data_IF_145652453730
#
_entry.id   IF_145652453730
#
_cell.length_a   1.000
_cell.length_b   1.000
_cell.length_c   1.000
_cell.angle_alpha   90.00
_cell.angle_beta   90.00
_cell.angle_gamma   90.00
#
_symmetry.space_group_name_H-M   'P 1'
#
loop_
_entity.id
_entity.type
_entity.pdbx_description
1 polymer ?
#
# COMPACT_ATOMS: atom_id res chain seq x y z
N UNK A 1 -8.32 -12.59 -3.71
CA UNK A 1 -8.26 -13.26 -5.18
C UNK A 1 -7.56 -11.95 -6.19
N UNK A 2 -5.97 -12.42 -6.46
CA UNK A 2 -5.18 -11.71 -7.63
C UNK A 2 -5.84 -11.51 -8.89
N UNK A 3 -6.41 -10.65 -9.32
CA UNK A 3 -6.82 -10.33 -11.06
C UNK A 3 -5.24 -9.89 -11.37
N UNK A 4 -4.68 -10.84 -11.83
CA UNK A 4 -3.40 -10.50 -12.48
C UNK A 4 -3.36 -10.86 -13.81
N UNK A 5 -2.81 -9.51 -14.82
CA UNK A 5 -2.82 -9.53 -15.95
C UNK A 5 -3.23 -10.82 -17.13
N UNK A 6 -3.58 -10.47 -18.28
CA UNK A 6 -3.75 -11.13 -18.79
C UNK A 6 -4.87 -11.41 -19.94
N UNK A 7 -6.29 -11.05 -19.29
CA UNK A 7 -7.27 -10.78 -19.73
C UNK A 7 -8.54 -9.82 -19.54
N UNK A 8 -8.69 -8.96 -20.07
CA UNK A 8 -9.69 -7.98 -19.33
C UNK A 8 -10.99 -8.07 -19.20
N UNK A 9 -11.78 -9.11 -20.04
CA UNK A 9 -12.94 -9.88 -20.23
C UNK A 9 -12.85 -10.68 -19.05
N UNK A 10 -11.53 -11.74 -18.77
CA UNK A 10 -12.03 -12.83 -17.26
C UNK A 10 -11.67 -11.44 -16.21
N UNK A 11 -11.12 -10.42 -16.29
CA UNK A 11 -11.41 -9.56 -14.84
C UNK A 11 -12.24 -8.73 -14.92
N UNK A 12 -13.31 -8.62 -15.82
CA UNK A 12 -14.47 -8.15 -15.74
C UNK A 12 -15.45 -8.96 -14.87
N UNK A 13 -15.44 -10.07 -15.66
CA UNK A 13 -16.27 -11.07 -15.33
C UNK A 13 -15.92 -11.53 -13.81
N UNK A 14 -14.62 -11.49 -13.25
CA UNK A 14 -14.54 -12.00 -11.86
C UNK A 14 -14.92 -11.00 -10.88
N UNK A 15 -14.52 -9.43 -11.14
CA UNK A 15 -14.25 -8.27 -10.52
C UNK A 15 -15.90 -8.54 -9.62
N UNK A 16 -17.33 -8.44 -10.27
CA UNK A 16 -18.03 -8.33 -9.48
C UNK A 16 -18.15 -9.38 -8.21
N UNK A 17 -17.79 -10.44 -8.19
CA UNK A 17 -17.37 -11.27 -7.28
C UNK A 17 -16.30 -11.80 -6.29
N UNK A 18 -16.11 -10.00 -6.23
CA UNK A 18 -15.25 -9.82 -5.04
C UNK A 18 -15.53 -8.50 -4.53
N UNK A 19 -16.78 -8.36 -4.62
CA UNK A 19 -17.98 -7.12 -4.17
C UNK A 19 -18.79 -7.36 -3.36
N UNK A 20 -19.09 -6.65 -2.02
CA UNK A 20 -20.24 -7.18 -1.57
C UNK A 20 -21.04 -6.23 -1.21
N UNK A 21 -22.25 -6.48 -0.55
CA UNK A 21 -23.36 -5.21 -0.08
C UNK A 21 -23.68 -4.13 -1.42
N UNK A 22 -23.26 -2.88 -0.58
CA UNK A 22 -23.26 -1.17 -1.36
C UNK A 22 -22.40 -1.88 -2.94
N UNK A 23 -21.41 -2.12 -2.92
CA UNK A 23 -20.85 -2.65 -3.67
C UNK A 23 -21.40 -2.97 -4.87
N UNK A 24 -21.76 -4.40 -4.49
CA UNK A 24 -22.20 -5.02 -5.23
C UNK A 24 -23.79 -4.49 -6.17
N UNK A 25 -24.57 -4.44 -4.92
CA UNK A 25 -25.56 -3.24 -5.93
C UNK A 25 -25.11 -2.46 -6.49
N UNK A 26 -24.42 -1.41 -6.85
CA UNK A 26 -24.02 -0.54 -7.69
C UNK A 26 -23.43 -0.99 -8.68
N UNK A 27 -23.02 -1.74 -8.86
CA UNK A 27 -21.82 -2.64 -10.56
C UNK A 27 -23.13 -3.08 -11.13
N UNK A 28 -24.24 -3.89 -10.74
CA UNK A 28 -25.69 -4.51 -11.40
C UNK A 28 -26.56 -3.60 -11.87
N UNK A 29 -26.20 -1.98 -11.27
CA UNK A 29 -27.23 -1.13 -11.59
C UNK A 29 -26.72 -0.23 -12.53
N UNK A 30 -25.27 -0.44 -13.20
CA UNK A 30 -24.66 0.19 -14.19
C UNK A 30 -25.14 0.30 -15.42
N UNK A 31 -25.61 1.50 -16.60
CA UNK A 31 -25.81 1.06 -17.20
C UNK A 31 -25.39 0.21 -18.33
N UNK A 32 -26.46 -0.28 -19.32
CA UNK A 32 -25.75 -1.69 -20.56
C UNK A 32 -24.81 -0.73 -21.51
N UNK A 33 -23.76 -1.14 -21.39
CA UNK A 33 -22.41 -1.19 -22.58
C UNK A 33 -21.58 0.38 -21.82
N UNK A 34 -21.60 0.36 -20.55
CA UNK A 34 -20.86 1.17 -19.50
C UNK A 34 -19.32 0.64 -19.38
N UNK A 35 -19.00 -0.36 -19.55
CA UNK A 35 -17.79 -0.89 -19.62
C UNK A 35 -17.62 -1.52 -20.92
N UNK A 36 -15.82 -0.95 -21.26
CA UNK A 36 -15.44 -1.55 -22.60
C UNK A 36 -14.14 -2.87 -22.42
N UNK A 37 -13.85 -1.98 -20.73
CA UNK A 37 -12.20 -2.76 -20.55
C UNK A 37 -12.76 -2.61 -19.27
N UNK A 38 -11.58 -3.24 -18.28
CA UNK A 38 -11.03 -3.13 -16.78
C UNK A 38 -11.32 -2.28 -16.61
N UNK A 39 -10.26 -1.12 -17.37
CA UNK A 39 -9.92 -0.07 -16.50
C UNK A 39 -11.47 0.90 -16.33
N UNK A 40 -12.05 1.20 -17.42
CA UNK A 40 -13.68 1.84 -17.18
C UNK A 40 -14.08 0.84 -16.04
N UNK A 41 -14.39 -0.10 -15.70
CA UNK A 41 -15.03 -0.83 -14.17
C UNK A 41 -14.22 -0.15 -13.19
N UNK A 42 -12.82 -0.01 -13.28
CA UNK A 42 -11.92 0.19 -11.88
C UNK A 42 -12.45 1.72 -12.01
N UNK A 43 -12.05 2.66 -13.15
CA UNK A 43 -12.42 3.98 -13.07
C UNK A 43 -14.09 4.45 -12.99
N UNK A 44 -14.62 3.62 -13.15
CA UNK A 44 -16.27 4.43 -12.39
C UNK A 44 -16.48 3.79 -10.96
N UNK A 45 -15.65 2.54 -10.50
CA UNK A 45 -15.54 2.08 -9.71
C UNK A 45 -15.08 2.96 -8.42
N UNK A 46 -13.80 3.51 -9.20
CA UNK A 46 -13.63 4.89 -8.10
C UNK A 46 -13.69 5.92 -8.28
N UNK A 47 -14.79 6.34 -9.01
CA UNK A 47 -15.27 7.83 -9.08
C UNK A 47 -16.41 7.29 -8.27
N UNK A 48 -17.64 6.79 -8.07
CA UNK A 48 -18.04 6.29 -7.16
C UNK A 48 -17.94 6.34 -5.58
N UNK A 49 -17.04 5.11 -5.35
CA UNK A 49 -16.34 5.46 -4.37
C UNK A 49 -15.06 5.85 -3.67
N UNK A 50 -14.40 6.76 -4.56
CA UNK A 50 -13.67 7.35 -3.98
C UNK A 50 -13.70 8.56 -3.56
N UNK A 51 -15.56 8.97 -2.67
CA UNK A 51 -15.58 9.74 -1.56
C UNK A 51 -14.95 9.23 0.04
N UNK A 52 -15.18 7.51 -0.26
CA UNK A 52 -14.65 6.92 0.64
C UNK A 52 -12.77 6.74 1.08
N UNK A 53 -12.34 7.52 0.12
CA UNK A 53 -10.93 7.52 0.37
C UNK A 53 -10.73 8.12 2.16
N UNK A 54 -10.00 7.58 2.88
CA UNK A 54 -9.93 8.38 4.59
C UNK A 54 -9.37 9.97 3.82
N UNK A 55 -10.09 11.01 4.66
CA UNK A 55 -9.11 11.72 4.48
C UNK A 55 -7.48 11.91 4.90
N UNK A 56 -6.91 12.25 3.74
CA UNK A 56 -5.31 12.44 4.44
C UNK A 56 -5.50 13.44 5.01
N UNK A 57 -5.60 12.35 7.11
CA UNK A 57 -5.00 13.37 8.20
C UNK A 57 -4.09 14.52 7.87
N UNK A 58 -3.79 15.02 8.01
CA UNK A 58 -2.87 16.48 8.00
C UNK A 58 -1.89 16.17 9.42
N UNK A 59 -0.56 16.62 9.36
CA UNK A 59 -0.05 16.82 10.31
C UNK A 59 -0.24 17.39 11.57
N UNK A 60 -1.55 18.64 11.11
CA UNK A 60 -2.22 19.66 11.73
C UNK A 60 -3.55 18.60 12.69
N UNK A 61 -3.84 18.23 11.95
CA UNK A 61 -5.24 16.95 12.02
C UNK A 61 -4.92 15.92 13.92
N UNK A 62 -2.94 15.53 13.60
CA UNK A 62 -2.72 15.19 14.94
C UNK A 62 -2.94 15.79 16.27
N UNK A 63 -2.88 17.00 16.03
CA UNK A 63 -3.14 18.03 17.27
C UNK A 63 -4.53 17.98 17.60
N UNK A 64 -5.48 17.52 17.14
CA UNK A 64 -6.80 17.37 17.20
C UNK A 64 -6.72 15.66 17.68
N UNK A 65 -6.03 15.26 18.16
CA UNK A 65 -6.31 13.86 18.32
C UNK A 65 -5.92 13.94 20.57
N UNK A 66 -6.68 14.12 20.55
CA UNK A 66 -7.02 14.37 21.84
C UNK A 66 -8.22 13.19 22.87
N UNK A 67 -8.20 12.74 23.88
CA UNK A 67 -8.44 11.76 24.97
C UNK A 67 -9.90 12.33 25.21
N UNK A 68 -11.04 12.12 24.80
CA UNK A 68 -12.74 12.28 25.01
C UNK A 68 -12.71 12.02 25.96
N UNK A 69 -13.54 12.77 26.57
CA UNK A 69 -14.29 13.03 28.31
C UNK A 69 -14.82 11.44 28.06
N UNK A 70 -14.92 10.23 29.09
CA UNK A 70 -15.38 9.09 28.89
C UNK A 70 -14.58 7.83 28.18
N UNK A 71 -13.33 8.46 27.48
CA UNK A 71 -12.75 7.44 26.75
C UNK A 71 -11.48 6.73 27.34
N UNK A 72 -11.52 5.19 27.36
CA UNK A 72 -10.40 4.63 28.09
C UNK A 72 -9.12 5.20 27.42
N UNK A 73 -7.95 4.79 28.15
CA UNK A 73 -7.05 5.25 27.86
C UNK A 73 -6.68 4.25 26.64
N UNK A 74 -7.06 3.25 26.55
CA UNK A 74 -6.40 1.68 26.03
C UNK A 74 -7.05 2.43 24.33
N UNK A 75 -8.29 2.89 24.11
CA UNK A 75 -8.58 3.50 22.95
C UNK A 75 -8.16 4.54 22.46
N UNK A 76 -8.05 5.64 23.32
CA UNK A 76 -7.38 6.54 22.93
C UNK A 76 -5.90 6.49 22.20
N UNK A 77 -5.05 5.78 22.99
CA UNK A 77 -3.49 5.15 22.24
C UNK A 77 -3.47 4.46 21.40
N UNK A 78 -4.73 3.75 20.84
CA UNK A 78 -4.64 3.06 19.68
C UNK A 78 -5.46 4.00 18.80
N UNK A 79 -6.45 4.93 18.45
CA UNK A 79 -6.71 6.07 17.68
C UNK A 79 -4.89 6.41 17.29
N UNK A 80 -4.39 7.21 18.79
CA UNK A 80 -3.20 8.06 18.30
C UNK A 80 -2.08 7.13 17.52
N UNK A 81 -2.22 5.91 18.10
CA UNK A 81 -0.88 5.22 17.25
C UNK A 81 -1.07 5.05 16.02
N UNK A 82 -2.59 4.65 15.37
CA UNK A 82 -2.93 4.45 13.85
C UNK A 82 -2.82 5.32 13.51
N UNK A 83 -3.14 6.87 13.90
CA UNK A 83 -2.82 8.01 13.35
C UNK A 83 -1.06 8.67 12.78
N UNK A 84 -0.39 8.49 13.98
CA UNK A 84 0.95 8.81 14.21
C UNK A 84 1.68 7.88 13.29
N UNK A 85 1.34 6.73 12.79
CA UNK A 85 2.08 5.55 12.12
C UNK A 85 1.78 5.85 10.72
N UNK A 86 0.41 6.16 10.17
CA UNK A 86 0.73 6.42 8.73
C UNK A 86 0.45 7.95 8.61
N UNK A 87 1.20 9.04 9.35
CA UNK A 87 1.79 9.88 8.91
C UNK A 87 2.55 10.28 9.17
N UNK A 88 3.77 9.46 10.77
CA UNK A 88 5.31 9.84 10.80
C UNK A 88 6.43 8.85 10.03
N UNK A 89 5.05 8.12 9.08
CA UNK A 89 6.66 7.02 7.60
C UNK A 89 6.47 7.44 6.70
N UNK A 90 7.64 8.08 6.15
CA UNK A 90 8.33 7.98 4.86
C UNK A 90 7.26 7.29 3.41
N UNK A 91 6.49 7.65 3.04
CA UNK A 91 5.76 6.99 1.57
C UNK A 91 6.80 6.17 1.15
N UNK A 92 6.74 4.85 1.42
CA UNK A 92 7.86 3.52 0.50
C UNK A 92 6.98 2.20 0.77
N UNK A 93 7.78 1.00 0.94
CA UNK A 93 7.53 -0.44 0.66
C UNK A 93 7.10 -0.73 2.05
N UNK A 94 7.51 -0.34 3.34
CA UNK A 94 6.88 -0.54 4.67
C UNK A 94 5.44 0.00 4.63
N UNK A 95 5.28 1.51 4.81
CA UNK A 95 4.12 2.16 4.78
C UNK A 95 2.96 1.86 3.89
N UNK A 96 3.49 1.38 2.47
CA UNK A 96 2.23 0.35 1.84
C UNK A 96 1.95 -0.81 2.35
N UNK A 97 2.88 -1.93 3.24
CA UNK A 97 2.98 -2.78 3.98
C UNK A 97 1.87 -2.66 4.86
N UNK A 98 2.04 -1.79 5.46
CA UNK A 98 1.60 -1.72 7.06
C UNK A 98 -0.66 -1.18 6.16
N UNK A 99 -0.59 -0.07 5.10
CA UNK A 99 -1.87 0.07 4.51
C UNK A 99 -2.40 -1.43 3.63
N UNK A 100 -1.68 -2.01 3.70
CA UNK A 100 -2.12 -3.64 2.79
C UNK A 100 -2.55 -4.40 3.89
N UNK A 101 -1.81 -4.31 5.44
CA UNK A 101 -2.38 -5.05 6.02
C UNK A 101 -2.16 -4.56 7.50
N UNK A 102 -3.83 -3.84 8.01
CA UNK A 102 -3.70 -3.37 9.12
C UNK A 102 -3.16 -4.15 10.38
N UNK A 103 -1.65 -3.30 10.92
CA UNK A 103 -1.56 -3.79 12.47
C UNK A 103 -2.54 -3.93 13.35
N UNK A 104 -3.08 -4.52 14.42
CA UNK A 104 -3.74 -4.79 15.58
C UNK A 104 -2.50 -3.88 16.59
N UNK A 105 -1.86 -3.59 16.89
CA UNK A 105 -0.84 -3.13 17.88
C UNK A 105 0.73 -3.11 17.52
N UNK A 106 0.74 -1.81 18.74
CA UNK A 106 2.19 -1.19 18.65
C UNK A 106 3.57 -2.30 18.12
N UNK A 107 3.15 -3.27 19.07
CA UNK A 107 4.28 -4.67 19.18
C UNK A 107 4.19 -5.20 17.83
N UNK A 108 3.44 -5.57 16.89
CA UNK A 108 3.25 -6.11 15.85
C UNK A 108 3.65 -5.13 14.51
N UNK A 109 3.77 -3.64 14.93
CA UNK A 109 4.21 -2.73 13.94
C UNK A 109 6.17 -2.90 14.06
N UNK A 110 6.13 -3.02 15.39
CA UNK A 110 7.59 -2.79 15.76
C UNK A 110 7.96 -4.04 15.39
N UNK A 111 7.96 -5.34 15.30
CA UNK A 111 8.15 -6.69 14.63
C UNK A 111 8.44 -6.35 13.44
N UNK A 112 7.27 -5.79 12.60
CA UNK A 112 7.31 -5.50 11.08
C UNK A 112 8.60 -4.66 10.89
N UNK A 113 8.92 -4.05 11.70
CA UNK A 113 9.84 -2.67 11.25
C UNK A 113 11.67 -3.29 11.73
N UNK A 114 11.61 -3.86 12.69
CA UNK A 114 12.76 -4.53 12.63
C UNK A 114 12.84 -5.70 11.22
N UNK A 115 11.74 -6.48 11.17
CA UNK A 115 12.04 -7.26 9.95
C UNK A 115 12.41 -6.51 8.50
N UNK A 116 11.81 -5.69 8.22
CA UNK A 116 11.91 -4.63 7.12
C UNK A 116 13.76 -3.81 7.02
N UNK A 117 13.67 -3.12 8.55
CA UNK A 117 15.33 -3.00 8.76
C UNK A 117 16.17 -4.00 8.17
N UNK A 118 15.92 -4.99 9.05
CA UNK A 118 17.19 -6.20 8.51
C UNK A 118 16.71 -6.64 7.35
N UNK A 119 16.02 -6.38 5.90
CA UNK A 119 15.69 -6.84 5.05
C UNK A 119 16.87 -5.89 4.29
N UNK A 120 16.34 -4.33 4.47
CA UNK A 120 16.83 -3.42 3.70
C UNK A 120 18.48 -2.66 4.08
N UNK A 121 19.07 -3.45 5.45
CA UNK A 121 21.09 -3.18 5.64
C UNK A 121 21.14 -4.49 4.78
N UNK A 122 20.23 -5.75 4.94
CA UNK A 122 21.25 -7.53 4.07
C UNK A 122 20.99 -6.91 2.76
N UNK A 123 19.94 -6.14 2.12
CA UNK A 123 19.71 -5.89 0.41
C UNK A 123 21.33 -5.08 0.53
N UNK A 124 21.53 -4.05 0.89
CA UNK A 124 22.21 -2.89 0.80
C UNK A 124 23.96 -3.63 0.87
N UNK A 125 24.34 -4.61 1.96
CA UNK A 125 25.50 -4.96 1.77
C UNK A 125 25.59 -6.10 0.43
N UNK A 126 24.62 -6.57 0.03
CA UNK A 126 24.90 -7.35 -0.85
C UNK A 126 25.16 -6.66 -2.71
N UNK A 127 24.24 -4.93 -2.54
CA UNK A 127 24.59 -4.08 -3.81
C UNK A 127 25.80 -3.79 -3.42
N UNK A 128 26.18 -3.23 -2.33
CA UNK A 128 27.57 -3.06 -2.37
C UNK A 128 29.02 -4.32 -2.43
N UNK A 129 28.62 -5.68 -1.97
CA UNK A 129 29.21 -6.68 -2.40
C UNK A 129 28.96 -6.40 -4.21
N UNK A 130 28.70 -6.50 -4.51
CA UNK A 130 28.36 -6.43 -6.17
C UNK A 130 29.18 -5.34 -6.51
N UNK A 131 28.95 -3.78 -6.45
CA UNK A 131 29.61 -2.86 -6.51
C UNK A 131 31.15 -3.04 -6.53
N UNK A 132 31.66 -3.35 -5.43
CA UNK A 132 33.21 -3.70 -5.39
C UNK A 132 33.40 -5.02 -6.16
N UNK A 133 32.81 -5.81 -6.63
CA UNK A 133 33.29 -6.95 -7.88
C UNK A 133 33.53 -6.52 -9.15
N UNK A 134 32.66 -5.14 -9.53
CA UNK A 134 32.81 -4.57 -10.97
C UNK A 134 33.80 -3.52 -11.02
N UNK A 135 34.33 -3.11 -9.93
CA UNK A 135 35.71 -2.49 -10.10
C UNK A 135 37.22 -2.95 -10.18
N UNK A 136 37.18 -4.31 -9.94
CA UNK A 136 38.17 -5.08 -9.92
C UNK A 136 38.23 -5.72 -11.64
N UNK A 137 36.90 -5.22 -12.46
CA UNK A 137 37.14 -6.04 -14.02
C UNK A 137 38.75 -5.45 -14.76
N UNK A 138 39.62 -6.07 -14.74
CA UNK A 138 40.96 -5.34 -15.71
C UNK A 138 40.53 -5.19 -17.11
N UNK A 139 40.68 -3.88 -17.38
CA UNK A 139 40.29 -3.27 -18.88
C UNK A 139 41.22 -4.00 -19.66
N UNK A 140 40.34 -4.30 -21.35
CA UNK A 140 40.72 -4.70 -21.91
C UNK A 140 42.20 -4.19 -22.98
N UNK A 141 43.37 -4.63 -22.56
CA UNK A 141 44.23 -3.32 -23.46
C UNK A 141 43.77 -3.79 -25.49
N UNK A 142 43.28 -2.69 -25.50
CA UNK A 142 43.39 -2.82 -26.94
C UNK A 142 44.69 -3.02 -27.59
N UNK A 143 45.03 -3.97 -28.31
CA UNK A 143 46.09 -4.14 -29.23
C UNK A 143 45.67 -3.07 -30.47
N UNK A 144 46.55 -2.30 -30.77
CA UNK A 144 46.89 -1.41 -31.72
C UNK A 144 47.65 -1.86 -33.06
N UNK A 145 47.03 -2.06 -34.29
CA UNK A 145 47.16 -2.67 -35.48
C UNK A 145 48.60 -2.48 -35.69
#
# INVERSE_FOLDING_TARGET
MYISGGDDKLSCKLFPGTLRGVALQWIMNLPPRSIYAFSDLAGLFLSQFAANKPKRLEVADLFDIKQAGGESLKSYMARFNDATVRKGLRVGPFSDALALQKPTSMEEICVRAEKHVKMEVSRFEKTEAEHLSRDDRPKPMRQRP
#
